data_IF_545600968431
#
_entry.id   IF_545600968431
#
_cell.length_a   1.000
_cell.length_b   1.000
_cell.length_c   1.000
_cell.angle_alpha   90.00
_cell.angle_beta   90.00
_cell.angle_gamma   90.00
#
_symmetry.space_group_name_H-M   'P 1'
#
loop_
_entity.id
_entity.type
_entity.pdbx_description
1 polymer ?
#
# COMPACT_ATOMS: atom_id res chain seq x y z
N UNK A 1 -20.65 -27.76 32.27
CA UNK A 1 -20.80 -27.87 30.35
C UNK A 1 -21.17 -26.71 30.08
N UNK A 2 -21.56 -25.86 30.62
CA UNK A 2 -23.08 -24.54 30.27
C UNK A 2 -21.56 -23.55 29.68
N UNK A 3 -20.33 -23.74 30.50
CA UNK A 3 -19.44 -22.45 30.47
C UNK A 3 -18.81 -22.46 28.95
N UNK A 4 -18.67 -23.80 28.72
CA UNK A 4 -17.63 -24.51 27.52
C UNK A 4 -18.40 -23.86 26.10
N UNK A 5 -20.29 -23.63 26.04
CA UNK A 5 -21.35 -23.46 25.24
C UNK A 5 -21.29 -21.85 25.48
N UNK A 6 -21.30 -21.12 26.10
CA UNK A 6 -21.35 -19.17 25.93
C UNK A 6 -20.37 -19.42 25.59
N UNK A 7 -18.92 -19.56 25.69
CA UNK A 7 -17.85 -19.24 24.97
C UNK A 7 -17.63 -19.07 24.02
N UNK A 8 -17.65 -20.84 22.71
CA UNK A 8 -17.97 -20.94 22.06
C UNK A 8 -19.11 -20.22 20.80
N UNK A 9 -20.08 -19.41 21.73
CA UNK A 9 -21.16 -18.77 21.29
C UNK A 9 -20.79 -17.33 20.97
N UNK A 10 -20.07 -16.96 21.93
CA UNK A 10 -19.56 -15.69 21.70
C UNK A 10 -18.03 -15.70 21.01
N UNK A 11 -17.14 -16.80 20.69
CA UNK A 11 -16.27 -16.72 20.09
C UNK A 11 -16.77 -16.71 18.08
N UNK A 12 -17.98 -17.48 18.60
CA UNK A 12 -18.49 -17.19 17.14
C UNK A 12 -18.92 -16.07 16.26
N UNK A 13 -19.17 -15.59 17.26
CA UNK A 13 -19.67 -14.12 16.71
C UNK A 13 -18.58 -12.72 16.72
N UNK A 14 -17.53 -13.01 18.09
CA UNK A 14 -16.60 -11.93 17.55
C UNK A 14 -15.39 -12.28 16.60
N UNK A 15 -14.61 -13.47 16.24
CA UNK A 15 -13.80 -13.59 15.94
C UNK A 15 -14.18 -13.03 14.34
N UNK A 16 -15.07 -12.97 13.19
CA UNK A 16 -15.62 -12.20 12.34
C UNK A 16 -14.98 -10.92 12.55
N UNK A 17 -15.78 -9.64 12.91
CA UNK A 17 -15.49 -9.11 13.90
C UNK A 17 -14.01 -8.66 13.74
N UNK A 18 -13.35 -8.79 14.69
CA UNK A 18 -11.92 -9.36 14.92
C UNK A 18 -11.11 -9.21 13.55
N UNK A 19 -11.66 -10.10 12.56
CA UNK A 19 -10.77 -10.46 11.24
C UNK A 19 -11.10 -8.97 9.95
N UNK A 20 -12.44 -8.82 10.15
CA UNK A 20 -13.03 -7.07 9.23
C UNK A 20 -11.87 -6.51 9.93
N UNK A 21 -12.31 -5.82 11.52
CA UNK A 21 -11.85 -4.92 11.33
C UNK A 21 -9.41 -4.79 11.68
N UNK A 22 -9.09 -6.13 11.61
CA UNK A 22 -7.60 -6.05 11.56
C UNK A 22 -7.55 -5.70 9.85
N UNK A 23 -8.37 -6.64 8.85
CA UNK A 23 -8.42 -6.61 7.67
C UNK A 23 -8.65 -4.30 7.15
N UNK A 24 -9.53 -4.14 7.71
CA UNK A 24 -9.73 -2.52 7.76
C UNK A 24 -8.49 -1.48 8.38
N UNK A 25 -7.93 -1.75 9.09
CA UNK A 25 -6.60 -1.63 9.42
C UNK A 25 -5.75 -1.87 9.11
N UNK A 26 -4.82 -2.95 8.25
CA UNK A 26 -4.37 -2.84 7.32
C UNK A 26 -4.54 -2.11 6.13
N UNK A 27 -5.98 -2.31 5.45
CA UNK A 27 -5.84 -1.51 4.12
C UNK A 27 -5.95 0.24 4.22
N UNK A 28 -6.08 0.88 6.00
CA UNK A 28 -6.36 2.19 6.28
C UNK A 28 -4.62 2.62 6.34
N UNK A 29 -3.91 0.95 6.53
CA UNK A 29 -2.53 1.42 6.62
C UNK A 29 -1.77 1.65 5.18
N UNK A 30 -2.20 0.82 4.23
CA UNK A 30 -1.62 0.49 3.01
C UNK A 30 -1.70 2.09 2.20
N UNK A 31 -2.62 2.81 2.22
CA UNK A 31 -3.90 4.29 1.89
C UNK A 31 -2.50 4.82 2.31
N UNK A 32 -2.77 5.16 3.88
CA UNK A 32 -1.73 6.10 4.72
C UNK A 32 -0.02 5.91 4.10
N UNK A 33 0.27 4.80 3.71
CA UNK A 33 1.24 4.23 2.94
C UNK A 33 1.77 5.35 1.53
N UNK A 34 0.76 4.91 0.83
CA UNK A 34 0.48 5.53 -0.50
C UNK A 34 0.89 6.69 -0.60
N UNK A 35 -0.09 7.69 0.36
CA UNK A 35 0.02 9.30 0.47
C UNK A 35 1.06 9.72 1.38
N UNK A 36 1.97 8.96 1.79
CA UNK A 36 3.17 9.53 2.54
C UNK A 36 3.99 9.30 1.21
N UNK A 37 4.23 8.17 0.27
CA UNK A 37 5.32 7.78 -0.52
C UNK A 37 4.85 9.24 -1.93
N UNK A 38 3.41 9.78 -1.67
CA UNK A 38 3.14 10.45 -2.85
C UNK A 38 3.73 12.19 -2.14
N UNK A 39 3.66 11.81 -1.05
CA UNK A 39 3.95 13.27 -0.55
C UNK A 39 5.43 13.43 -0.43
N UNK A 40 6.33 11.84 -0.44
CA UNK A 40 7.71 12.12 -0.66
C UNK A 40 8.13 12.41 -1.65
N UNK A 41 7.53 11.60 -2.66
CA UNK A 41 7.74 12.10 -4.30
C UNK A 41 7.83 13.44 -4.45
N UNK A 42 6.88 14.13 -3.87
CA UNK A 42 6.84 15.64 -4.37
C UNK A 42 7.72 16.43 -3.96
N UNK A 43 8.14 16.66 -2.45
CA UNK A 43 9.10 16.68 -2.21
C UNK A 43 10.25 16.78 -2.47
N UNK A 44 10.91 15.67 -2.72
CA UNK A 44 11.94 14.87 -3.67
C UNK A 44 11.98 16.11 -5.18
N UNK A 45 11.11 15.78 -5.74
CA UNK A 45 10.75 16.72 -6.90
C UNK A 45 11.08 18.55 -7.10
N UNK A 46 10.76 18.78 -5.54
CA UNK A 46 10.75 20.23 -5.64
C UNK A 46 12.28 20.07 -4.93
N UNK A 47 12.81 19.14 -3.95
CA UNK A 47 14.36 19.42 -3.80
C UNK A 47 15.80 19.29 -4.76
N UNK A 48 15.03 18.39 -5.97
CA UNK A 48 15.57 18.16 -7.35
C UNK A 48 15.57 18.80 -8.12
N UNK A 49 15.29 20.47 -8.25
CA UNK A 49 14.82 21.50 -9.43
C UNK A 49 13.82 20.71 -10.34
N UNK A 50 13.53 19.97 -9.65
CA UNK A 50 11.81 19.24 -10.87
C UNK A 50 12.39 18.10 -11.21
N UNK A 51 12.75 17.14 -10.56
CA UNK A 51 13.57 15.77 -11.39
C UNK A 51 12.88 14.76 -9.84
N UNK A 52 11.87 13.89 -10.80
CA UNK A 52 11.78 12.58 -10.06
C UNK A 52 12.73 11.49 -10.49
N UNK A 53 13.14 10.86 -9.45
CA UNK A 53 13.86 9.95 -9.33
C UNK A 53 13.54 8.55 -10.13
N UNK A 54 14.63 7.96 -10.34
CA UNK A 54 14.80 6.73 -10.96
C UNK A 54 13.92 5.28 -10.57
N UNK A 55 14.04 5.15 -9.40
CA UNK A 55 13.03 4.40 -8.44
C UNK A 55 12.97 5.09 -7.34
N UNK A 56 12.71 4.47 -6.14
CA UNK A 56 12.35 4.95 -5.03
C UNK A 56 13.60 4.79 -3.83
N UNK A 57 14.75 4.25 -4.08
CA UNK A 57 15.90 3.90 -3.44
C UNK A 57 16.14 5.39 -2.51
N UNK A 58 16.04 6.47 -3.66
CA UNK A 58 16.69 7.39 -2.65
C UNK A 58 15.23 8.00 -1.66
N UNK A 59 14.30 7.91 -1.25
CA UNK A 59 13.58 8.11 -0.65
C UNK A 59 13.77 7.74 0.31
N UNK A 60 14.05 6.19 0.35
CA UNK A 60 13.59 4.80 1.21
C UNK A 60 15.12 4.77 2.50
N UNK A 61 16.06 5.64 1.90
CA UNK A 61 17.31 5.70 2.81
C UNK A 61 17.29 5.76 4.48
N UNK A 62 18.07 5.31 5.00
CA UNK A 62 18.06 5.81 6.23
C UNK A 62 18.56 7.07 6.61
N UNK A 63 17.82 7.34 7.61
CA UNK A 63 18.14 8.78 8.24
C UNK A 63 17.54 10.20 6.50
N UNK A 64 16.84 9.58 5.67
CA UNK A 64 15.85 10.26 4.61
C UNK A 64 15.28 11.00 4.99
N UNK A 65 14.82 12.40 4.37
CA UNK A 65 14.03 13.29 4.63
C UNK A 65 12.79 13.08 4.14
N UNK A 66 12.91 12.61 3.31
CA UNK A 66 11.59 11.99 2.78
C UNK A 66 10.98 10.81 3.55
N UNK A 67 11.37 9.72 3.73
CA UNK A 67 10.25 8.34 4.04
C UNK A 67 11.33 7.66 5.02
N UNK A 68 10.61 7.43 5.90
CA UNK A 68 11.69 6.77 7.21
C UNK A 68 11.59 5.33 7.08
N UNK A 69 10.79 4.81 6.54
CA UNK A 69 11.35 3.30 6.46
C UNK A 69 10.68 2.68 5.17
N UNK A 70 10.93 1.19 4.98
CA UNK A 70 10.18 0.51 3.82
C UNK A 70 9.16 0.39 4.45
N UNK A 71 8.09 -0.21 3.09
CA UNK A 71 6.38 0.34 3.18
C UNK A 71 5.97 -0.97 2.55
N UNK A 72 5.33 -1.59 3.52
CA UNK A 72 4.79 -3.14 3.47
C UNK A 72 3.74 -2.39 2.71
N UNK A 73 2.72 -3.40 1.93
CA UNK A 73 1.71 -2.84 1.36
C UNK A 73 0.91 -4.13 1.67
N UNK A 74 -0.44 -4.15 1.45
CA UNK A 74 -1.50 -5.39 2.01
C UNK A 74 -2.69 -5.00 1.57
N UNK A 75 -3.47 -5.93 0.19
CA UNK A 75 -4.52 -5.80 -0.49
C UNK A 75 -5.52 -6.48 -0.16
N UNK A 76 -5.08 -7.46 0.73
CA UNK A 76 -6.31 -8.92 1.22
C UNK A 76 -6.58 -9.65 0.42
N UNK A 77 -6.12 -9.70 -0.77
CA UNK A 77 -6.03 -10.68 -1.92
C UNK A 77 -4.63 -11.03 -2.21
N UNK A 78 -3.60 -10.65 -1.92
CA UNK A 78 -2.12 -10.47 -2.00
C UNK A 78 -1.60 -10.79 -0.88
N UNK A 79 -0.12 -11.27 -0.79
CA UNK A 79 0.48 -11.77 0.56
C UNK A 79 1.12 -10.44 0.59
N UNK A 80 1.54 -9.66 1.55
CA UNK A 80 1.98 -8.52 2.48
C UNK A 80 3.33 -8.36 1.42
N UNK A 81 3.40 -7.18 0.86
CA UNK A 81 4.97 -7.00 -0.36
C UNK A 81 5.59 -5.49 -0.06
N UNK A 82 6.84 -5.71 -0.30
CA UNK A 82 7.54 -4.30 0.01
C UNK A 82 8.02 -3.93 -1.33
N UNK A 83 7.37 -5.12 -2.54
CA UNK A 83 7.96 -5.08 -3.95
C UNK A 83 7.67 -3.58 -4.37
N UNK A 84 8.53 -2.81 -5.43
CA UNK A 84 8.20 -1.44 -6.34
C UNK A 84 8.51 -2.25 -7.30
N UNK A 85 7.51 -2.19 -8.43
CA UNK A 85 8.37 -2.67 -9.60
C UNK A 85 8.10 -0.79 -10.58
N UNK A 86 9.44 -0.27 -11.37
CA UNK A 86 9.88 0.64 -11.93
C UNK A 86 9.10 0.00 -13.38
N UNK A 87 8.25 1.35 -14.34
CA UNK A 87 7.70 0.88 -15.48
C UNK A 87 7.87 2.23 -15.75
N UNK A 88 7.99 2.14 -17.68
CA UNK A 88 7.59 3.30 -18.42
C UNK A 88 6.39 3.78 -18.53
N UNK A 89 4.87 3.32 -17.71
CA UNK A 89 4.20 3.47 -18.02
C UNK A 89 2.94 2.57 -16.56
N UNK A 90 1.93 3.00 -16.67
CA UNK A 90 1.24 3.07 -15.30
C UNK A 90 0.68 1.33 -16.09
N UNK A 91 0.32 0.00 -15.57
CA UNK A 91 -0.12 -1.15 -16.01
C UNK A 91 -1.08 -1.71 -14.94
N UNK A 92 -1.43 -2.60 -14.61
CA UNK A 92 -2.67 -3.28 -13.93
C UNK A 92 -2.69 -4.89 -13.81
N UNK A 93 -0.84 -4.73 -13.54
CA UNK A 93 -0.30 -6.37 -13.17
C UNK A 93 -0.86 -7.31 -12.42
N UNK A 94 -2.08 -7.08 -11.48
CA UNK A 94 -1.92 -7.71 -10.06
C UNK A 94 -1.82 -8.14 -9.81
N UNK A 95 0.08 -7.51 -8.99
CA UNK A 95 1.04 -8.29 -8.54
C UNK A 95 0.98 -7.81 -7.00
N UNK A 96 0.05 -7.31 -6.84
CA UNK A 96 0.03 -6.65 -4.91
C UNK A 96 1.56 -5.70 -4.63
N UNK A 97 2.32 -5.28 -5.69
CA UNK A 97 3.47 -4.45 -5.06
C UNK A 97 3.11 -3.04 -5.58
N UNK A 98 3.66 -2.47 -5.21
CA UNK A 98 4.21 -0.79 -5.66
C UNK A 98 4.11 -0.40 -7.00
N UNK A 99 3.43 0.26 -8.01
CA UNK A 99 3.79 0.17 -9.32
C UNK A 99 4.40 1.80 -9.26
N UNK A 100 5.38 2.23 -9.74
CA UNK A 100 5.82 3.36 -9.77
C UNK A 100 6.29 3.76 -11.45
N UNK A 101 6.01 4.71 -11.66
CA UNK A 101 6.31 5.52 -13.21
C UNK A 101 7.54 6.04 -13.22
N UNK A 102 8.99 5.75 -13.55
CA UNK A 102 10.46 6.17 -13.69
C UNK A 102 10.40 6.71 -15.14
N UNK A 103 9.94 6.82 -15.95
CA UNK A 103 10.30 7.06 -17.78
C UNK A 103 8.62 7.78 -17.69
N UNK A 104 8.93 8.56 -18.81
CA UNK A 104 7.20 8.94 -19.62
C UNK A 104 7.34 9.99 -19.06
N UNK A 105 5.82 10.31 -19.84
CA UNK A 105 5.26 11.68 -19.38
C UNK A 105 4.28 11.50 -18.32
N UNK A 106 3.75 10.06 -17.81
CA UNK A 106 3.84 9.99 -16.30
C UNK A 106 4.24 9.74 -15.46
N UNK A 107 5.68 10.33 -15.59
CA UNK A 107 6.99 10.18 -14.39
C UNK A 107 6.29 10.55 -12.92
N UNK A 108 6.55 9.81 -12.11
CA UNK A 108 6.16 9.97 -10.57
C UNK A 108 5.17 9.61 -10.95
N UNK A 109 4.23 8.80 -10.91
CA UNK A 109 2.88 7.93 -10.73
C UNK A 109 3.49 7.03 -10.00
N UNK A 110 2.55 6.70 -8.98
CA UNK A 110 2.56 5.71 -8.06
C UNK A 110 1.52 5.41 -7.89
N UNK A 111 0.98 4.09 -7.79
CA UNK A 111 -0.05 3.51 -7.60
C UNK A 111 0.11 1.58 -6.86
N UNK A 112 -1.01 1.49 -6.07
CA UNK A 112 -0.76 -0.13 -5.67
C UNK A 112 -1.16 -1.22 -7.35
N UNK A 113 -0.44 -1.86 -7.73
CA UNK A 113 -1.00 -3.02 -8.63
C UNK A 113 -1.31 -3.81 -7.78
N UNK A 114 -3.09 -3.76 -8.39
CA UNK A 114 -3.87 -4.79 -7.58
C UNK A 114 -4.95 -4.23 -8.38
N UNK A 115 -5.92 -5.42 -9.27
CA UNK A 115 -7.46 -4.91 -9.65
C UNK A 115 -8.46 -5.22 -8.37
N UNK A 116 -7.85 -5.89 -7.92
CA UNK A 116 -9.05 -6.22 -6.71
C UNK A 116 -9.41 -5.02 -5.58
N UNK A 117 -10.59 -5.23 -4.96
CA UNK A 117 -10.96 -3.94 -4.23
C UNK A 117 -11.09 -4.35 -2.99
N UNK A 118 -10.86 -3.24 -2.16
CA UNK A 118 -10.81 -3.03 -0.54
C UNK A 118 -11.98 -3.27 0.06
N UNK A 119 -12.38 -3.28 1.20
CA UNK A 119 -13.42 -3.45 2.12
C UNK A 119 -14.84 -2.56 1.67
N UNK A 120 -14.66 -1.38 0.84
CA UNK A 120 -15.93 -0.74 0.40
C UNK A 120 -15.87 -0.55 -0.85
N UNK A 121 -15.17 -1.72 -1.96
CA UNK A 121 -15.34 -1.70 -3.09
C UNK A 121 -14.95 -1.22 -4.00
N UNK A 122 -13.63 -0.27 -3.60
CA UNK A 122 -12.72 0.32 -4.98
C UNK A 122 -11.52 -0.37 -5.41
N UNK A 123 -11.23 -0.59 -6.77
CA UNK A 123 -10.35 -1.42 -6.80
C UNK A 123 -8.66 -0.42 -6.71
N UNK A 124 -7.65 -1.45 -6.10
CA UNK A 124 -6.29 -0.62 -5.76
C UNK A 124 -5.87 0.23 -6.76
N UNK A 125 -5.71 -0.24 -8.21
CA UNK A 125 -5.04 0.30 -9.25
C UNK A 125 -5.68 1.69 -9.39
N UNK A 126 -6.92 2.06 -8.38
CA UNK A 126 -7.49 3.37 -8.77
C UNK A 126 -7.43 4.56 -7.49
N UNK A 127 -6.73 4.29 -6.65
CA UNK A 127 -6.25 5.13 -5.49
C UNK A 127 -4.63 5.93 -6.13
#
# INVERSE_FOLDING_TARGET
MLVVAVIACLAAIAVPKFASALRNANEAATKGKLGGIRTSLAVYYADTEGTYPSDLTPLLQPGSRYLTQVVPLYTGHHGTSSDIHCLSAKDDDDSGAWGYVNAGPDIGHIWVQCTHTDLKGNAWNQY
#
